data_IF_872966134961
#
_entry.id   IF_872966134961
#
_cell.length_a   1.000
_cell.length_b   1.000
_cell.length_c   1.000
_cell.angle_alpha   90.00
_cell.angle_beta   90.00
_cell.angle_gamma   90.00
#
_symmetry.space_group_name_H-M   'P 1'
#
loop_
_entity.id
_entity.type
_entity.pdbx_description
1 polymer ?
#
# COMPACT_ATOMS: atom_id res chain seq x y z
N UNK A 1 -53.20 51.30 -9.32
CA UNK A 1 -53.05 50.60 -8.76
C UNK A 1 -52.50 49.20 -9.19
N UNK A 2 -50.89 49.36 -9.37
CA UNK A 2 -50.31 49.05 -7.64
C UNK A 2 -50.28 47.50 -7.84
N UNK A 3 -49.02 46.88 -7.34
CA UNK A 3 -48.57 45.76 -7.32
C UNK A 3 -47.70 44.28 -8.48
N UNK A 4 -46.43 45.57 -8.30
CA UNK A 4 -45.50 44.49 -9.27
C UNK A 4 -44.96 43.78 -7.54
N UNK A 5 -44.55 42.20 -7.54
CA UNK A 5 -43.74 41.68 -6.16
C UNK A 5 -44.68 40.42 -5.96
N UNK A 6 -43.24 39.34 -6.08
CA UNK A 6 -43.43 38.09 -5.36
C UNK A 6 -43.20 37.43 -6.74
N UNK A 7 -42.03 37.12 -7.45
CA UNK A 7 -40.71 36.92 -7.23
C UNK A 7 -40.60 35.75 -5.79
N UNK A 8 -39.95 35.15 -6.50
CA UNK A 8 -39.63 33.70 -5.80
C UNK A 8 -39.44 32.55 -6.80
N UNK A 9 -38.86 32.52 -8.03
CA UNK A 9 -38.15 31.51 -8.63
C UNK A 9 -36.80 31.48 -7.76
N UNK A 10 -37.43 30.03 -7.24
CA UNK A 10 -36.21 29.69 -5.72
C UNK A 10 -35.42 29.28 -6.71
N UNK A 11 -34.19 30.14 -6.25
CA UNK A 11 -32.68 30.01 -7.13
C UNK A 11 -31.91 28.98 -6.23
N UNK A 12 -32.26 28.23 -5.36
CA UNK A 12 -31.84 27.29 -4.52
C UNK A 12 -32.22 25.88 -5.38
N UNK A 13 -32.96 25.78 -6.18
CA UNK A 13 -33.26 24.39 -7.24
C UNK A 13 -32.25 24.54 -8.21
N UNK A 14 -31.87 25.60 -8.52
CA UNK A 14 -30.46 25.14 -10.06
C UNK A 14 -28.99 24.93 -9.23
N UNK A 15 -29.11 25.13 -7.90
CA UNK A 15 -28.39 24.81 -6.91
C UNK A 15 -27.78 23.75 -6.67
N UNK A 16 -28.34 22.78 -6.71
CA UNK A 16 -28.54 21.32 -6.58
C UNK A 16 -28.16 20.82 -7.28
N UNK A 17 -28.39 21.29 -8.79
CA UNK A 17 -28.49 19.72 -10.12
C UNK A 17 -26.47 19.68 -10.11
N UNK A 18 -26.00 20.65 -9.81
CA UNK A 18 -24.56 20.62 -9.12
C UNK A 18 -23.79 19.39 -8.36
N UNK A 19 -24.69 18.96 -7.63
CA UNK A 19 -24.65 17.36 -6.76
C UNK A 19 -24.68 16.50 -7.96
N UNK A 20 -23.81 16.28 -9.20
CA UNK A 20 -23.42 15.52 -9.54
C UNK A 20 -23.16 14.27 -8.71
N UNK A 21 -23.99 13.50 -8.82
CA UNK A 21 -24.02 12.02 -8.48
C UNK A 21 -22.33 11.98 -8.17
N UNK A 22 -21.83 11.83 -7.21
CA UNK A 22 -20.66 10.93 -6.76
C UNK A 22 -20.29 10.02 -8.31
N UNK A 23 -19.20 10.41 -9.42
CA UNK A 23 -19.82 9.38 -10.83
C UNK A 23 -19.73 7.99 -10.56
N UNK A 24 -20.73 7.29 -11.33
CA UNK A 24 -21.30 6.21 -11.06
C UNK A 24 -19.73 5.50 -11.34
N UNK A 25 -19.83 5.07 -10.24
CA UNK A 25 -18.58 3.87 -10.55
C UNK A 25 -18.79 2.69 -11.61
N UNK A 26 -17.50 2.88 -12.34
CA UNK A 26 -17.79 1.95 -13.65
C UNK A 26 -17.82 1.20 -13.19
N UNK A 27 -18.89 0.29 -14.23
CA UNK A 27 -19.26 -1.33 -13.80
C UNK A 27 -18.19 -2.18 -14.07
N UNK A 28 -16.87 -2.49 -13.38
CA UNK A 28 -15.84 -2.98 -13.77
C UNK A 28 -16.29 -4.47 -13.23
N UNK A 29 -15.94 -5.41 -13.66
CA UNK A 29 -15.92 -7.01 -13.14
C UNK A 29 -15.22 -7.22 -12.05
N UNK A 30 -13.93 -6.31 -11.49
CA UNK A 30 -13.59 -5.99 -10.43
C UNK A 30 -13.29 -5.01 -9.65
N UNK A 31 -14.22 -4.84 -8.32
CA UNK A 31 -14.11 -3.18 -7.85
C UNK A 31 -12.93 -2.59 -7.44
N UNK A 32 -12.84 -1.27 -8.42
CA UNK A 32 -11.63 -0.28 -8.69
C UNK A 32 -10.78 -0.19 -7.34
N UNK A 33 -11.42 -0.02 -6.27
CA UNK A 33 -10.09 0.04 -4.80
C UNK A 33 -10.44 -1.21 -4.27
N UNK A 34 -9.17 -1.30 -3.19
CA UNK A 34 -9.33 -2.58 -2.25
C UNK A 34 -10.11 -1.42 -1.09
N UNK A 35 -11.06 -1.93 -0.25
CA UNK A 35 -12.40 -1.30 0.98
C UNK A 35 -11.06 -1.61 1.78
N UNK A 36 -11.01 -0.37 3.02
CA UNK A 36 -10.74 -0.75 4.26
C UNK A 36 -11.67 -0.66 4.91
N UNK A 37 -11.63 -1.80 5.70
CA UNK A 37 -12.34 -2.25 7.02
C UNK A 37 -12.08 -2.31 8.15
N UNK A 38 -12.07 -1.99 9.03
CA UNK A 38 -12.23 -2.24 10.70
C UNK A 38 -13.19 -2.77 11.33
N UNK A 39 -12.51 -3.72 12.06
CA UNK A 39 -13.63 -4.74 12.76
C UNK A 39 -13.20 -4.80 14.14
N UNK A 40 -13.76 -5.69 15.10
CA UNK A 40 -12.92 -5.63 16.22
C UNK A 40 -11.84 -6.56 16.03
N UNK A 41 -12.06 -7.19 15.33
CA UNK A 41 -10.62 -8.21 15.52
C UNK A 41 -9.47 -7.77 14.66
N UNK A 42 -9.45 -6.07 14.09
CA UNK A 42 -8.38 -5.81 13.18
C UNK A 42 -8.94 -5.22 12.63
N UNK A 43 -8.27 -4.46 11.63
CA UNK A 43 -8.33 -3.65 10.54
C UNK A 43 -7.89 -4.52 9.45
N UNK A 44 -8.49 -4.35 7.94
CA UNK A 44 -8.01 -4.76 7.05
C UNK A 44 -8.45 -4.35 5.82
N UNK A 45 -7.84 -5.16 4.27
CA UNK A 45 -8.51 -4.46 3.25
C UNK A 45 -9.31 -5.92 2.39
N UNK A 46 -9.82 -5.17 1.77
CA UNK A 46 -11.59 -6.18 1.15
C UNK A 46 -11.02 -5.67 -0.36
N UNK A 47 -10.65 -7.01 -1.33
CA UNK A 47 -10.90 -6.74 -2.67
C UNK A 47 -12.58 -7.35 -3.10
N UNK A 48 -12.55 -7.25 -4.47
CA UNK A 48 -14.09 -8.08 -4.63
C UNK A 48 -13.97 -7.79 -5.65
N UNK A 49 -14.51 -9.06 -6.28
CA UNK A 49 -15.24 -9.86 -7.57
C UNK A 49 -16.43 -10.26 -7.76
N UNK A 50 -16.96 -8.88 -8.63
CA UNK A 50 -18.29 -8.90 -8.92
C UNK A 50 -19.09 -9.80 -10.01
N UNK A 51 -18.32 -9.90 -11.08
CA UNK A 51 -18.46 -10.75 -12.42
C UNK A 51 -17.05 -11.73 -12.77
N UNK A 52 -16.54 -12.28 -13.62
CA UNK A 52 -15.61 -13.38 -14.22
C UNK A 52 -15.33 -11.94 -14.74
N UNK A 53 -13.83 -11.51 -14.87
CA UNK A 53 -13.21 -10.94 -15.62
C UNK A 53 -12.34 -11.77 -17.09
N UNK A 54 -12.47 -12.54 -16.84
CA UNK A 54 -12.34 -13.44 -18.42
C UNK A 54 -11.01 -14.39 -17.70
N UNK A 55 -10.96 -15.12 -16.68
CA UNK A 55 -10.19 -15.78 -15.90
C UNK A 55 -9.15 -15.44 -14.89
N UNK A 56 -8.53 -16.85 -14.59
CA UNK A 56 -7.53 -16.27 -13.87
C UNK A 56 -6.56 -15.25 -14.14
N UNK A 57 -6.14 -15.22 -15.26
CA UNK A 57 -5.02 -14.61 -15.77
C UNK A 57 -5.56 -13.14 -15.84
N UNK A 58 -7.02 -12.93 -16.47
CA UNK A 58 -7.71 -11.19 -16.01
C UNK A 58 -7.72 -11.11 -14.63
N UNK A 59 -8.23 -11.95 -13.62
CA UNK A 59 -8.80 -11.21 -12.40
C UNK A 59 -7.22 -11.09 -11.73
N UNK A 60 -6.25 -11.80 -11.86
CA UNK A 60 -4.54 -11.55 -11.58
C UNK A 60 -4.15 -10.11 -11.47
N UNK A 61 -4.47 -9.62 -13.12
CA UNK A 61 -3.78 -8.12 -13.56
C UNK A 61 -4.72 -7.70 -13.23
N UNK A 62 -5.98 -7.57 -13.49
CA UNK A 62 -6.94 -6.56 -12.40
C UNK A 62 -6.73 -6.22 -10.67
N UNK A 63 -6.58 -7.35 -10.23
CA UNK A 63 -6.08 -7.45 -8.64
C UNK A 63 -4.75 -7.12 -8.36
N UNK A 64 -3.58 -7.17 -9.02
CA UNK A 64 -2.32 -6.91 -8.96
C UNK A 64 -2.27 -5.06 -8.86
N UNK A 65 -2.90 -4.26 -9.43
CA UNK A 65 -2.52 -2.61 -9.25
C UNK A 65 -3.36 -2.64 -8.11
N UNK A 66 -4.03 -2.91 -7.29
CA UNK A 66 -4.85 -2.72 -6.33
C UNK A 66 -4.74 -3.38 -5.41
N UNK A 67 -3.98 -4.41 -5.02
CA UNK A 67 -3.35 -4.54 -4.14
C UNK A 67 -1.66 -4.05 -3.59
N UNK A 68 -1.69 -3.73 -4.46
CA UNK A 68 -0.04 -2.70 -5.02
C UNK A 68 -0.40 -1.40 -4.10
N UNK A 69 -1.85 -1.24 -4.71
CA UNK A 69 -1.92 0.84 -4.61
C UNK A 69 -2.32 0.86 -2.84
N UNK A 70 -3.12 -0.22 -2.82
CA UNK A 70 -3.94 -0.40 -1.12
C UNK A 70 -2.68 -0.55 -0.13
N UNK A 71 -1.60 -1.50 -0.54
CA UNK A 71 -0.60 -1.45 0.28
C UNK A 71 0.32 -0.25 0.35
N UNK A 72 0.53 0.53 -0.90
CA UNK A 72 1.37 1.67 -1.11
C UNK A 72 0.76 3.02 -0.26
N UNK A 73 -0.64 2.88 -0.01
CA UNK A 73 -1.75 3.51 0.25
C UNK A 73 -1.06 3.57 1.83
N UNK A 74 -1.00 2.85 2.45
CA UNK A 74 -0.90 2.47 3.69
C UNK A 74 0.39 2.99 4.14
N UNK A 75 1.22 2.31 3.25
CA UNK A 75 3.54 2.60 3.47
C UNK A 75 3.28 3.89 3.22
N UNK A 76 2.98 4.62 2.92
CA UNK A 76 3.18 5.99 2.21
C UNK A 76 2.42 7.45 2.92
N UNK A 77 2.10 6.82 4.38
CA UNK A 77 1.03 7.79 5.84
C UNK A 77 2.35 8.69 6.18
N UNK A 78 2.21 9.32 6.55
CA UNK A 78 2.97 10.56 7.44
C UNK A 78 3.03 10.23 9.13
N UNK A 79 3.52 10.45 9.84
CA UNK A 79 3.70 10.48 10.95
C UNK A 79 2.42 11.09 11.81
N UNK A 80 1.90 11.81 11.01
CA UNK A 80 0.14 12.66 11.73
C UNK A 80 -0.84 11.51 11.46
N UNK A 81 -0.88 11.47 10.29
CA UNK A 81 -2.20 10.45 9.99
C UNK A 81 -2.05 8.74 10.51
N UNK A 82 -0.67 8.82 10.68
CA UNK A 82 -0.59 7.12 11.49
C UNK A 82 -1.01 7.57 13.07
N UNK A 83 -0.46 8.81 13.65
CA UNK A 83 -1.16 9.14 15.12
C UNK A 83 -2.97 8.98 15.12
N UNK A 84 -3.21 9.36 14.07
CA UNK A 84 -4.52 9.96 14.02
C UNK A 84 -5.13 8.44 13.59
N UNK A 85 -4.67 7.49 13.43
CA UNK A 85 -5.34 6.18 12.83
C UNK A 85 -4.65 5.46 12.54
N UNK A 86 -3.84 5.03 13.72
CA UNK A 86 -2.52 3.96 14.34
C UNK A 86 -2.88 2.44 13.58
N UNK A 87 -4.35 1.95 13.21
CA UNK A 87 -4.26 0.84 12.70
C UNK A 87 -3.69 0.54 11.65
N UNK A 88 -2.98 -0.84 12.06
CA UNK A 88 -2.68 -1.31 11.27
C UNK A 88 -3.30 -2.86 10.41
N UNK A 89 -3.20 -2.82 9.03
CA UNK A 89 -3.78 -4.00 8.48
C UNK A 89 -3.72 -5.63 8.90
N UNK A 90 -4.15 -6.58 9.05
CA UNK A 90 -4.16 -7.53 9.68
C UNK A 90 -4.37 -8.76 8.33
N UNK A 91 -5.57 -8.14 7.39
CA UNK A 91 -5.51 -9.41 7.08
C UNK A 91 -5.76 -8.38 5.50
N UNK A 92 -5.74 -9.28 4.24
CA UNK A 92 -6.41 -8.83 2.79
C UNK A 92 -7.39 -10.39 2.78
N UNK A 93 -8.53 -9.66 2.31
CA UNK A 93 -9.88 -10.45 1.98
C UNK A 93 -9.86 -10.61 0.71
N UNK A 94 -10.23 -11.40 -0.50
CA UNK A 94 -11.17 -11.31 -1.25
C UNK A 94 -12.37 -12.00 -1.17
N UNK A 95 -13.51 -11.17 -1.90
CA UNK A 95 -14.81 -11.78 -1.78
C UNK A 95 -15.05 -12.24 -3.12
N UNK A 96 -15.45 -13.53 -3.89
CA UNK A 96 -15.79 -13.21 -5.57
C UNK A 96 -17.28 -13.47 -5.53
N UNK A 97 -17.92 -13.00 -6.21
CA UNK A 97 -19.69 -13.24 -5.82
C UNK A 97 -20.46 -14.20 -7.33
N UNK A 98 -19.36 -13.80 -8.60
CA UNK A 98 -19.33 -14.92 -9.43
C UNK A 98 -18.53 -16.38 -9.61
N UNK A 99 -18.39 -17.25 -9.71
CA UNK A 99 -17.47 -18.21 -9.95
C UNK A 99 -16.23 -17.38 -11.55
N UNK A 100 -15.24 -18.36 -10.79
CA UNK A 100 -14.03 -17.64 -11.74
C UNK A 100 -13.22 -19.00 -12.05
N UNK A 101 -12.53 -19.59 -13.46
CA UNK A 101 -12.05 -20.31 -13.47
C UNK A 101 -10.60 -20.44 -12.68
N UNK A 102 -10.31 -21.27 -12.04
CA UNK A 102 -8.69 -21.17 -11.22
C UNK A 102 -8.20 -20.15 -10.83
N UNK A 103 -9.27 -19.66 -10.42
CA UNK A 103 -9.22 -18.57 -9.13
C UNK A 103 -7.85 -18.39 -8.05
N UNK A 104 -7.83 -19.84 -7.49
CA UNK A 104 -6.70 -19.86 -6.96
C UNK A 104 -4.95 -19.69 -7.52
N UNK A 105 -5.03 -19.66 -8.86
CA UNK A 105 -3.63 -19.50 -9.99
C UNK A 105 -3.49 -17.83 -9.54
N UNK A 106 -4.68 -17.54 -10.15
CA UNK A 106 -5.25 -15.64 -10.07
C UNK A 106 -4.33 -15.06 -8.44
N UNK A 107 -4.85 -15.74 -7.52
CA UNK A 107 -4.52 -14.93 -6.28
C UNK A 107 -3.65 -15.73 -5.58
N UNK A 108 -2.86 -16.42 -6.06
CA UNK A 108 -1.19 -17.29 -5.08
C UNK A 108 -0.53 -16.02 -5.22
N UNK A 109 -0.04 -15.40 -6.11
CA UNK A 109 0.72 -14.46 -6.01
C UNK A 109 0.69 -13.75 -4.92
N UNK A 110 -0.89 -13.32 -4.23
CA UNK A 110 -0.97 -12.38 -3.10
C UNK A 110 -0.69 -13.14 -2.24
N UNK A 111 -0.89 -14.52 -1.61
CA UNK A 111 -0.57 -15.05 -0.68
C UNK A 111 -2.17 -15.86 -0.05
N UNK A 112 -3.26 -15.44 -0.54
CA UNK A 112 -4.42 -15.26 -0.47
C UNK A 112 -4.70 -17.11 -0.65
N UNK A 113 -5.62 -17.84 0.05
CA UNK A 113 -5.69 -19.01 0.22
C UNK A 113 -7.38 -18.93 0.76
N UNK A 114 -8.10 -19.95 0.28
CA UNK A 114 -9.58 -20.38 0.69
C UNK A 114 -10.13 -19.56 1.70
N UNK A 115 -11.24 -19.52 1.93
CA UNK A 115 -11.58 -19.44 3.72
C UNK A 115 -12.94 -19.79 3.58
N UNK A 116 -13.35 -19.96 4.99
CA UNK A 116 -14.40 -20.34 5.43
C UNK A 116 -15.51 -19.18 5.51
N UNK A 117 -16.57 -18.68 4.70
CA UNK A 117 -17.46 -17.21 4.96
C UNK A 117 -17.87 -17.95 7.04
N UNK A 118 -17.97 -16.72 7.64
CA UNK A 118 -18.47 -16.95 8.91
C UNK A 118 -18.55 -15.45 9.54
N UNK A 119 -18.84 -15.70 10.73
CA UNK A 119 -18.72 -14.90 11.54
C UNK A 119 -18.37 -13.62 11.89
N UNK A 120 -16.81 -13.87 11.33
CA UNK A 120 -15.93 -12.94 11.51
C UNK A 120 -16.19 -12.14 9.85
N UNK A 121 -16.65 -12.54 8.88
CA UNK A 121 -16.94 -12.09 7.64
C UNK A 121 -18.19 -10.89 7.80
N UNK A 122 -19.22 -11.06 8.74
CA UNK A 122 -20.13 -10.43 9.04
C UNK A 122 -20.14 -9.09 8.06
N UNK A 123 -19.33 -8.21 9.47
CA UNK A 123 -18.86 -6.78 8.90
C UNK A 123 -18.38 -6.50 7.39
N UNK A 124 -17.25 -7.34 7.25
CA UNK A 124 -16.46 -7.12 5.77
C UNK A 124 -18.09 -7.26 4.79
N UNK A 125 -18.69 -8.37 4.99
CA UNK A 125 -19.75 -8.38 3.66
C UNK A 125 -21.17 -7.55 3.57
N UNK A 126 -21.11 -7.17 5.09
CA UNK A 126 -22.29 -5.64 5.03
C UNK A 126 -21.69 -4.69 4.39
N UNK A 127 -20.89 -4.33 4.43
CA UNK A 127 -19.78 -2.73 3.66
C UNK A 127 -19.60 -3.26 2.25
N UNK A 128 -19.55 -4.56 1.42
CA UNK A 128 -19.63 -4.82 0.15
C UNK A 128 -20.80 -4.67 -0.20
N UNK A 129 -21.76 -5.26 0.03
CA UNK A 129 -23.65 -4.85 -0.12
C UNK A 129 -23.40 -3.89 -0.12
N UNK A 130 -23.02 -2.69 0.65
CA UNK A 130 -22.92 -1.31 0.58
C UNK A 130 -22.72 -0.96 -0.58
N UNK A 131 -21.61 -0.86 -0.92
CA UNK A 131 -20.35 -0.82 -2.00
C UNK A 131 -21.37 -1.18 -3.35
N UNK A 132 -21.83 -2.40 -3.27
CA UNK A 132 -22.52 -2.67 -4.28
C UNK A 132 -24.08 -2.06 -4.78
N UNK A 133 -24.56 -1.73 -3.91
CA UNK A 133 -26.01 -0.89 -4.00
C UNK A 133 -25.10 0.22 -4.45
N UNK A 134 -24.50 1.20 -4.39
CA UNK A 134 -23.50 2.11 -4.50
C UNK A 134 -23.16 2.30 -5.80
N UNK A 135 -23.21 1.20 -6.58
CA UNK A 135 -22.68 1.07 -8.16
C UNK A 135 -24.16 0.21 -9.00
N UNK A 136 -25.28 0.26 -8.40
CA UNK A 136 -26.42 -0.09 -9.05
C UNK A 136 -26.18 -1.73 -9.15
N UNK A 137 -25.27 -2.51 -8.18
CA UNK A 137 -24.68 -4.17 -8.21
C UNK A 137 -26.30 -4.97 -7.34
N UNK A 138 -26.83 -5.84 -7.08
CA UNK A 138 -27.57 -6.39 -6.58
C UNK A 138 -26.63 -7.98 -6.54
N UNK A 139 -26.23 -8.44 -5.29
CA UNK A 139 -24.84 -9.07 -4.66
C UNK A 139 -25.80 -10.28 -4.19
N UNK A 140 -25.30 -11.40 -3.99
CA UNK A 140 -25.67 -12.19 -2.82
C UNK A 140 -25.17 -12.25 -1.68
N UNK A 141 -26.03 -13.07 -0.23
CA UNK A 141 -25.42 -12.34 1.07
C UNK A 141 -24.15 -13.56 1.39
N UNK A 142 -24.34 -14.14 0.21
CA UNK A 142 -22.58 -14.71 0.50
C UNK A 142 -21.96 -14.76 -0.88
N UNK A 143 -20.41 -14.45 -0.69
CA UNK A 143 -19.83 -15.25 -2.03
C UNK A 143 -20.00 -15.92 -2.63
N UNK A 144 -19.81 -16.55 -3.70
CA UNK A 144 -19.12 -17.83 -4.35
C UNK A 144 -18.29 -18.37 -3.17
N UNK A 145 -16.82 -17.63 -3.56
CA UNK A 145 -15.77 -17.96 -2.99
C UNK A 145 -15.18 -17.08 -2.19
N UNK A 146 -14.37 -17.23 -1.28
CA UNK A 146 -13.72 -16.28 -0.23
C UNK A 146 -12.25 -16.59 -0.11
N UNK A 147 -11.72 -15.86 0.21
CA UNK A 147 -10.29 -15.88 0.47
C UNK A 147 -9.61 -14.66 1.33
N UNK A 148 -8.59 -15.11 1.95
CA UNK A 148 -8.06 -14.83 3.15
C UNK A 148 -6.48 -14.94 2.96
N UNK A 149 -5.46 -13.47 3.32
CA UNK A 149 -4.66 -14.00 3.65
C UNK A 149 -3.94 -12.95 5.07
N UNK A 150 -3.27 -13.47 6.24
CA UNK A 150 -2.71 -12.66 7.26
C UNK A 150 -1.57 -11.10 6.97
N UNK A 151 -1.57 -9.97 7.39
CA UNK A 151 -0.39 -9.14 6.99
C UNK A 151 0.03 -9.14 8.64
N UNK A 152 1.59 -9.85 8.07
CA UNK A 152 2.07 -9.98 9.71
C UNK A 152 3.57 -9.35 9.49
N UNK A 153 4.04 -9.27 10.93
CA UNK A 153 5.42 -8.61 10.87
C UNK A 153 6.46 -9.78 11.51
N UNK A 154 7.76 -9.88 11.10
CA UNK A 154 8.62 -10.40 11.58
C UNK A 154 8.60 -11.55 12.76
N UNK A 155 8.36 -12.77 13.15
CA UNK A 155 8.61 -13.47 14.33
C UNK A 155 9.46 -12.68 15.57
N UNK A 156 9.00 -13.10 16.86
CA UNK A 156 10.42 -13.04 18.01
C UNK A 156 11.07 -11.96 17.81
N UNK A 157 12.23 -11.93 18.11
CA UNK A 157 13.41 -10.46 18.59
C UNK A 157 13.27 -9.31 17.34
N UNK A 158 13.25 -10.04 16.52
CA UNK A 158 13.06 -8.95 14.62
C UNK A 158 11.98 -8.10 15.11
N UNK A 159 10.79 -8.99 15.29
CA UNK A 159 9.30 -8.22 15.21
C UNK A 159 9.38 -7.01 16.14
N UNK A 160 9.61 -7.22 17.55
CA UNK A 160 9.77 -6.63 18.64
C UNK A 160 10.84 -5.44 18.33
N UNK A 161 12.08 -5.86 17.68
CA UNK A 161 12.80 -4.70 17.17
C UNK A 161 12.37 -3.80 16.29
N UNK A 162 11.76 -4.06 15.30
CA UNK A 162 11.16 -3.16 14.14
C UNK A 162 10.09 -2.83 14.64
N UNK A 163 9.06 -3.15 15.94
CA UNK A 163 8.14 -2.48 16.67
C UNK A 163 8.52 -1.34 17.59
N UNK A 164 9.81 -1.50 17.91
CA UNK A 164 11.08 -0.21 18.63
C UNK A 164 10.77 0.45 18.18
N UNK A 165 11.53 0.40 16.56
CA UNK A 165 12.07 1.30 15.98
C UNK A 165 10.59 2.17 14.51
N UNK A 166 9.55 1.16 14.91
CA UNK A 166 8.62 2.10 14.36
C UNK A 166 8.29 3.11 15.04
N UNK A 167 7.99 2.59 17.01
CA UNK A 167 6.87 3.48 18.02
C UNK A 167 8.61 5.03 17.87
N UNK A 168 9.29 4.82 17.93
CA UNK A 168 10.24 5.90 18.03
C UNK A 168 10.62 6.70 16.79
N UNK A 169 10.22 6.39 15.06
CA UNK A 169 10.25 6.73 14.10
C UNK A 169 8.41 7.86 14.22
N UNK A 170 7.67 6.91 14.99
CA UNK A 170 6.37 8.09 15.11
C UNK A 170 5.93 9.34 16.23
N UNK A 171 7.54 8.65 17.58
CA UNK A 171 7.19 9.78 18.34
C UNK A 171 7.52 11.02 18.11
N UNK A 172 8.99 11.20 17.28
CA UNK A 172 9.26 12.30 16.30
C UNK A 172 8.41 13.23 15.96
N UNK A 173 7.23 12.73 15.50
CA UNK A 173 5.98 13.37 15.17
C UNK A 173 6.33 14.61 14.19
N UNK A 174 7.17 14.43 13.07
CA UNK A 174 7.43 15.63 12.30
C UNK A 174 7.29 15.18 10.98
N UNK A 175 5.75 15.79 10.28
CA UNK A 175 4.86 15.74 9.38
C UNK A 175 6.36 16.25 8.24
N UNK A 176 6.57 15.61 7.58
CA UNK A 176 7.81 15.92 6.40
C UNK A 176 7.57 15.28 4.77
N UNK A 177 7.12 16.52 3.81
CA UNK A 177 6.88 15.95 2.24
C UNK A 177 8.30 14.91 2.49
N UNK A 178 8.27 13.52 1.88
CA UNK A 178 9.00 12.48 1.63
C UNK A 178 9.53 13.46 0.12
N UNK A 179 11.12 13.35 0.08
CA UNK A 179 11.57 14.07 -1.12
C UNK A 179 11.84 14.95 -0.84
N UNK A 180 11.25 16.19 -0.27
CA UNK A 180 11.28 17.48 -0.08
C UNK A 180 12.99 18.20 0.82
N UNK A 181 13.47 17.39 1.41
CA UNK A 181 14.63 17.48 1.82
C UNK A 181 15.26 16.08 1.56
N UNK A 182 16.41 16.09 0.80
CA UNK A 182 16.65 14.39 0.13
C UNK A 182 17.29 13.89 1.19
N UNK A 183 17.47 12.40 1.59
CA UNK A 183 17.57 11.83 2.42
C UNK A 183 17.26 12.19 3.83
N UNK A 184 16.15 12.80 4.04
CA UNK A 184 15.87 12.89 5.36
C UNK A 184 15.20 11.97 5.91
N UNK A 185 14.53 11.47 5.56
CA UNK A 185 13.56 9.66 6.16
C UNK A 185 14.68 8.87 6.37
N UNK A 186 15.98 8.41 5.63
CA UNK A 186 16.96 8.09 5.88
C UNK A 186 17.72 8.13 7.09
N UNK A 187 17.92 9.41 6.81
CA UNK A 187 18.42 10.59 8.46
C UNK A 187 17.95 10.00 9.69
N UNK A 188 16.63 10.11 9.78
CA UNK A 188 15.74 9.67 10.89
C UNK A 188 15.46 8.01 11.26
N UNK A 189 15.47 7.42 10.30
CA UNK A 189 15.87 5.64 10.04
C UNK A 189 17.18 5.48 10.95
N UNK A 190 18.28 5.98 10.48
CA UNK A 190 19.39 6.20 11.04
C UNK A 190 19.43 6.68 12.20
N UNK A 191 18.75 7.47 12.96
CA UNK A 191 19.04 8.01 14.28
C UNK A 191 18.35 7.11 15.06
N UNK A 192 17.23 6.86 14.81
CA UNK A 192 16.26 5.88 15.59
C UNK A 192 16.93 4.41 15.44
N UNK A 193 17.70 3.84 14.92
CA UNK A 193 18.08 2.30 14.74
C UNK A 193 19.53 2.76 15.36
N UNK A 194 19.81 3.81 15.47
CA UNK A 194 21.04 3.80 16.78
C UNK A 194 20.96 3.95 17.78
N UNK A 195 19.73 4.32 17.75
CA UNK A 195 19.33 5.03 19.71
C UNK A 195 18.69 3.42 19.90
N UNK A 196 17.92 3.18 19.60
CA UNK A 196 16.98 1.97 19.81
C UNK A 196 17.63 0.82 19.89
N UNK A 197 18.34 0.46 18.65
CA UNK A 197 18.93 -0.89 18.36
C UNK A 197 20.42 -0.51 18.70
N UNK A 198 21.11 0.03 18.75
CA UNK A 198 22.23 0.52 18.77
C UNK A 198 23.44 0.32 17.35
N UNK A 199 22.42 0.25 16.38
CA UNK A 199 22.90 -0.15 14.82
C UNK A 199 23.04 1.14 14.24
N UNK A 200 24.81 1.11 13.93
CA UNK A 200 24.82 2.49 13.03
C UNK A 200 25.02 2.45 11.85
N UNK A 201 24.03 2.91 11.24
CA UNK A 201 23.30 2.89 9.37
C UNK A 201 24.25 3.80 9.11
N UNK A 202 25.00 3.09 7.88
CA UNK A 202 26.38 4.11 6.69
C UNK A 202 25.44 3.89 5.68
N UNK A 203 25.34 5.01 5.03
CA UNK A 203 24.88 4.49 3.13
C UNK A 203 25.62 3.85 2.55
N UNK A 204 25.78 2.47 2.97
CA UNK A 204 26.50 1.62 1.99
C UNK A 204 25.38 0.36 1.08
N UNK A 205 25.34 -0.44 0.60
CA UNK A 205 25.13 -1.48 0.28
C UNK A 205 24.98 -2.11 1.18
N UNK A 206 26.62 -2.80 1.88
CA UNK A 206 26.52 -3.62 3.04
C UNK A 206 25.51 -3.31 4.63
N UNK A 207 25.66 -1.76 4.60
CA UNK A 207 24.49 -1.72 5.76
C UNK A 207 23.09 -1.72 4.95
N UNK A 208 22.68 -1.75 3.64
CA UNK A 208 21.43 -2.39 3.14
C UNK A 208 21.31 -3.52 3.66
N UNK A 209 21.97 -4.77 3.28
CA UNK A 209 21.89 -5.73 4.20
C UNK A 209 21.70 -5.95 5.65
N UNK A 210 22.45 -4.77 6.22
CA UNK A 210 22.12 -5.02 7.28
C UNK A 210 20.60 -5.20 8.19
N UNK A 211 20.37 -3.44 7.40
CA UNK A 211 19.03 -3.21 7.77
C UNK A 211 17.52 -3.41 7.05
N UNK A 212 17.97 -4.26 5.73
CA UNK A 212 17.15 -5.55 5.13
C UNK A 212 16.83 -6.95 6.37
N UNK A 213 17.39 -7.04 7.25
CA UNK A 213 18.10 -8.31 8.35
C UNK A 213 16.76 -7.83 8.84
N UNK A 214 16.27 -6.84 9.33
CA UNK A 214 15.36 -6.44 10.83
C UNK A 214 13.77 -6.46 10.08
N UNK A 215 13.42 -6.67 9.16
CA UNK A 215 12.44 -7.17 7.81
C UNK A 215 12.06 -8.36 7.50
N UNK A 216 12.89 -8.97 7.42
CA UNK A 216 13.08 -9.56 6.29
C UNK A 216 12.21 -11.48 6.68
N UNK A 217 11.51 -11.52 5.92
CA UNK A 217 10.14 -12.79 6.84
C UNK A 217 10.68 -13.55 5.60
N UNK A 218 10.99 -15.09 6.32
CA UNK A 218 10.94 -16.40 5.34
C UNK A 218 9.65 -17.12 5.30
N UNK A 219 8.19 -16.58 5.97
CA UNK A 219 7.61 -17.22 6.48
C UNK A 219 6.69 -16.93 4.88
N UNK A 220 6.31 -18.38 4.64
CA UNK A 220 5.07 -18.21 3.15
C UNK A 220 4.05 -18.21 3.56
N UNK A 221 3.13 -17.77 2.18
CA UNK A 221 1.65 -17.87 2.32
C UNK A 221 1.49 -16.20 2.99
N UNK A 222 1.81 -15.48 3.56
CA UNK A 222 1.63 -13.91 4.28
C UNK A 222 1.92 -13.02 3.80
N UNK A 223 0.99 -12.08 3.84
CA UNK A 223 1.68 -10.28 3.55
C UNK A 223 2.83 -10.08 4.44
N UNK A 224 4.15 -9.97 3.92
CA UNK A 224 5.24 -9.50 4.89
C UNK A 224 5.10 -7.72 5.78
N UNK A 225 4.63 -7.56 6.36
CA UNK A 225 4.10 -6.03 7.07
C UNK A 225 5.80 -5.73 7.09
N UNK A 226 6.03 -4.51 6.58
CA UNK A 226 6.89 -3.25 7.07
C UNK A 226 5.99 -1.97 7.85
N UNK A 227 6.92 -1.44 8.69
CA UNK A 227 6.09 -0.08 9.36
C UNK A 227 6.26 0.80 8.29
N UNK A 228 5.37 1.95 8.02
CA UNK A 228 5.41 3.15 7.24
C UNK A 228 6.91 3.84 7.02
N UNK A 229 7.02 4.37 8.21
CA UNK A 229 8.05 5.20 8.35
C UNK A 229 9.60 4.56 7.80
N UNK A 230 9.46 2.82 8.32
CA UNK A 230 10.30 2.19 8.08
C UNK A 230 10.93 1.85 6.73
N UNK A 231 9.18 1.82 5.69
CA UNK A 231 9.59 2.05 4.46
C UNK A 231 10.04 3.26 3.92
N UNK A 232 9.49 3.93 3.96
CA UNK A 232 9.74 5.63 3.81
C UNK A 232 11.59 5.57 3.85
N UNK A 233 11.99 5.61 5.12
CA UNK A 233 13.51 5.64 5.28
C UNK A 233 14.09 4.79 4.61
N UNK A 234 14.12 3.29 4.12
CA UNK A 234 14.42 2.62 3.42
C UNK A 234 14.33 2.76 1.98
N UNK A 235 13.40 3.68 1.45
CA UNK A 235 13.17 4.27 0.17
C UNK A 235 14.35 5.36 -0.06
N UNK A 236 14.57 5.93 0.70
CA UNK A 236 15.28 7.09 1.06
C UNK A 236 16.73 6.70 1.24
N UNK A 237 17.32 5.92 1.90
CA UNK A 237 18.39 4.68 2.46
C UNK A 237 19.10 4.43 0.51
N UNK A 238 17.89 3.78 0.11
CA UNK A 238 18.78 3.25 -1.54
C UNK A 238 18.51 4.59 -2.31
N UNK A 239 18.16 5.76 -2.48
CA UNK A 239 18.61 6.86 -3.04
C UNK A 239 19.83 7.36 -2.81
N UNK A 240 20.17 7.58 -1.26
CA UNK A 240 21.46 7.66 -0.83
C UNK A 240 22.63 7.15 -1.18
N UNK A 241 22.26 6.08 -0.84
CA UNK A 241 23.11 4.84 -1.37
C UNK A 241 24.03 4.97 -3.16
N UNK A 242 22.63 4.87 -4.08
CA UNK A 242 23.01 5.76 -5.34
C UNK A 242 23.76 6.70 -5.18
N UNK A 243 23.61 7.73 -4.89
CA UNK A 243 24.07 9.17 -4.89
C UNK A 243 25.53 9.39 -4.12
N UNK A 244 25.49 8.71 -3.15
CA UNK A 244 26.90 8.44 -2.58
C UNK A 244 28.12 7.73 -2.70
N UNK A 245 27.47 6.67 -2.70
CA UNK A 245 27.97 5.25 -2.87
C UNK A 245 28.60 4.65 -4.40
N UNK A 246 27.36 5.22 -5.13
CA UNK A 246 27.52 4.33 -6.50
C UNK A 246 27.53 5.30 -7.71
N UNK A 247 27.72 6.36 -6.95
CA UNK A 247 28.07 7.79 -7.23
C UNK A 247 27.16 8.04 -8.97
N UNK A 248 25.85 7.72 -8.56
CA UNK A 248 24.95 8.36 -9.75
C UNK A 248 24.11 9.23 -9.27
N UNK A 249 24.17 10.60 -9.96
CA UNK A 249 23.06 11.36 -9.48
C UNK A 249 21.65 11.57 -9.22
N UNK A 250 21.04 11.84 -8.11
CA UNK A 250 19.59 11.45 -8.14
C UNK A 250 19.20 12.58 -7.44
N UNK A 251 17.61 12.48 -8.00
CA UNK A 251 16.71 13.80 -7.34
C UNK A 251 15.40 12.72 -7.01
N UNK A 252 14.89 13.40 -5.98
CA UNK A 252 13.65 12.79 -5.43
C UNK A 252 12.63 13.25 -6.10
N UNK A 253 11.43 13.16 -6.27
CA UNK A 253 10.45 13.60 -6.28
C UNK A 253 9.54 13.87 -4.99
N UNK A 254 9.09 14.96 -4.74
CA UNK A 254 7.98 15.07 -3.39
C UNK A 254 7.00 14.60 -4.00
N UNK A 255 6.63 13.49 -2.55
CA UNK A 255 5.10 13.16 -2.95
C UNK A 255 4.10 13.96 -1.41
N UNK A 256 3.88 15.14 -2.08
CA UNK A 256 2.53 15.51 -0.99
C UNK A 256 1.26 14.81 -1.70
N UNK A 257 0.72 15.11 -0.62
CA UNK A 257 -0.74 14.82 -0.36
C UNK A 257 -1.87 15.32 -1.95
N UNK A 258 -2.17 14.26 -2.40
CA UNK A 258 -3.76 14.49 -3.34
C UNK A 258 -4.85 15.34 -2.64
N UNK A 259 -5.65 15.63 -3.43
CA UNK A 259 -7.13 16.30 -2.99
C UNK A 259 -7.77 15.29 -1.71
N UNK A 260 -7.45 13.89 -2.26
CA UNK A 260 -7.92 12.84 -1.75
C UNK A 260 -7.30 12.69 -0.24
N UNK A 261 -6.38 13.70 0.24
CA UNK A 261 -4.80 13.12 1.04
C UNK A 261 -4.07 12.02 0.70
N UNK A 262 -3.77 11.14 -0.62
CA UNK A 262 -3.27 10.18 -0.55
C UNK A 262 -1.92 10.89 -1.00
N UNK A 263 -0.95 9.99 -0.98
CA UNK A 263 0.63 10.62 -1.13
C UNK A 263 0.95 9.62 -2.31
N UNK A 264 1.45 10.32 -3.49
CA UNK A 264 2.14 9.15 -4.12
C UNK A 264 3.69 8.51 -3.55
N UNK A 265 3.48 7.30 -3.99
CA UNK A 265 4.58 6.56 -3.17
C UNK A 265 6.48 7.07 -3.92
N UNK A 266 7.30 6.47 -3.18
CA UNK A 266 8.45 7.37 -3.48
C UNK A 266 8.73 7.03 -4.81
N UNK A 267 9.38 8.03 -5.58
CA UNK A 267 10.10 8.07 -6.73
C UNK A 267 10.92 8.63 -6.96
N UNK A 268 12.11 8.49 -7.30
CA UNK A 268 13.64 9.31 -7.91
C UNK A 268 13.60 8.89 -9.55
N UNK A 269 14.34 10.31 -9.91
CA UNK A 269 15.12 10.29 -10.87
C UNK A 269 16.20 10.13 -10.67
N UNK A 270 17.17 9.46 -11.66
CA UNK A 270 18.62 8.99 -11.68
C UNK A 270 19.29 9.17 -13.11
N UNK A 271 20.14 9.70 -13.05
CA UNK A 271 20.95 10.18 -14.33
C UNK A 271 22.07 8.90 -14.28
N UNK A 272 21.57 7.80 -15.23
CA UNK A 272 22.40 6.66 -15.72
C UNK A 272 23.27 6.81 -17.22
N UNK A 273 24.07 5.77 -17.37
CA UNK A 273 25.67 6.00 -18.73
C UNK A 273 23.51 6.17 -20.20
N UNK A 274 23.05 5.51 -20.23
CA UNK A 274 21.94 5.60 -21.12
C UNK A 274 21.26 6.88 -21.18
N UNK A 275 21.01 7.31 -19.94
CA UNK A 275 20.31 8.55 -19.98
C UNK A 275 19.78 8.80 -18.70
N UNK A 276 18.23 9.66 -18.51
CA UNK A 276 17.70 10.14 -17.21
C UNK A 276 16.51 9.09 -17.11
N UNK A 277 16.43 8.40 -16.30
CA UNK A 277 15.57 7.13 -15.70
C UNK A 277 14.55 7.46 -14.52
N UNK A 278 13.36 7.30 -14.17
CA UNK A 278 12.55 7.38 -13.20
C UNK A 278 12.62 5.91 -12.75
N UNK A 279 12.99 5.90 -11.73
CA UNK A 279 13.04 4.92 -10.61
C UNK A 279 11.92 4.64 -9.34
N UNK A 280 10.46 4.02 -9.51
CA UNK A 280 9.48 3.83 -8.54
C UNK A 280 9.95 2.71 -7.69
N UNK A 281 10.50 3.47 -6.70
CA UNK A 281 11.13 3.14 -5.69
C UNK A 281 10.20 2.45 -4.85
N UNK A 282 9.12 3.16 -3.95
CA UNK A 282 8.05 2.36 -3.46
C UNK A 282 7.79 1.31 -4.26
N UNK A 283 7.45 1.32 -5.24
CA UNK A 283 6.60 0.06 -5.77
C UNK A 283 7.68 -1.20 -5.43
N UNK A 284 9.15 -1.11 -5.76
CA UNK A 284 9.87 -2.36 -5.96
C UNK A 284 10.31 -2.83 -4.84
N UNK A 285 10.48 -1.84 -3.58
CA UNK A 285 10.68 -1.86 -2.76
C UNK A 285 9.12 -2.00 -1.91
N UNK A 286 8.22 -2.25 -2.09
CA UNK A 286 6.84 -2.64 -1.47
C UNK A 286 6.64 -4.29 -2.27
N UNK A 287 6.95 -4.63 -3.25
CA UNK A 287 7.34 -6.00 -4.28
C UNK A 287 8.23 -6.78 -3.27
N UNK A 288 9.35 -6.24 -2.99
CA UNK A 288 10.66 -6.89 -1.93
C UNK A 288 10.18 -7.09 -0.75
N UNK A 289 9.37 -6.17 0.20
CA UNK A 289 9.27 -6.39 1.50
C UNK A 289 7.92 -6.65 1.95
N UNK A 290 6.61 -6.51 1.14
CA UNK A 290 5.37 -6.97 1.69
C UNK A 290 4.72 -8.43 0.93
N UNK A 291 5.53 -8.33 -0.52
CA UNK A 291 4.61 -9.63 -1.26
C UNK A 291 5.02 -10.50 -0.67
N UNK A 292 3.70 -11.66 -0.58
CA UNK A 292 4.47 -12.98 -0.44
C UNK A 292 5.49 -13.56 -0.60
N UNK A 293 5.87 -14.39 -0.14
CA UNK A 293 6.93 -15.41 -0.84
C UNK A 293 6.83 -16.51 -1.30
N UNK A 294 7.01 -17.21 -2.44
CA UNK A 294 6.09 -18.51 -2.93
C UNK A 294 7.04 -19.79 -3.00
N UNK A 295 6.57 -20.87 -2.89
CA UNK A 295 7.68 -22.02 -2.19
C UNK A 295 8.35 -21.68 -3.38
N UNK A 296 9.69 -22.15 -3.13
CA UNK A 296 11.10 -21.86 -3.20
C UNK A 296 11.12 -20.79 -4.47
N UNK A 297 10.55 -19.59 -4.64
CA UNK A 297 10.76 -18.19 -4.67
C UNK A 297 12.10 -18.00 -3.47
N UNK A 298 13.59 -17.43 -4.35
CA UNK A 298 14.50 -16.72 -3.79
C UNK A 298 14.34 -15.31 -4.14
N UNK A 299 13.85 -14.01 -3.66
CA UNK A 299 14.18 -12.79 -3.58
C UNK A 299 15.89 -12.26 -3.24
N UNK A 300 16.23 -11.34 -4.55
CA UNK A 300 17.70 -11.56 -4.09
C UNK A 300 17.83 -10.30 -3.11
N UNK A 301 18.56 -9.75 -2.45
CA UNK A 301 18.88 -9.07 -1.58
C UNK A 301 18.60 -7.07 -2.03
N UNK A 302 17.93 -6.24 -1.62
CA UNK A 302 18.09 -5.20 -1.90
C UNK A 302 19.04 -4.74 -2.27
N UNK A 303 20.54 -5.21 -2.05
CA UNK A 303 21.55 -4.54 -2.25
C UNK A 303 21.67 -4.74 -3.48
N UNK A 304 21.62 -5.88 -3.68
CA UNK A 304 21.52 -6.96 -5.22
C UNK A 304 21.52 -6.01 -6.53
N UNK A 305 19.75 -5.73 -6.06
CA UNK A 305 18.93 -5.06 -6.88
C UNK A 305 18.95 -3.69 -6.73
N UNK A 306 19.66 -2.93 -5.81
CA UNK A 306 19.94 -1.34 -6.19
C UNK A 306 21.41 -1.27 -7.02
N UNK A 307 21.88 -2.36 -7.00
CA UNK A 307 22.95 -2.43 -7.55
C UNK A 307 22.94 -2.51 -9.12
N UNK A 308 22.30 -3.68 -9.44
CA UNK A 308 21.73 -3.76 -10.81
C UNK A 308 20.68 -2.77 -11.40
N UNK A 309 19.90 -1.79 -10.66
CA UNK A 309 19.65 -0.91 -11.16
C UNK A 309 20.24 0.64 -11.27
N UNK A 310 21.13 1.04 -10.36
CA UNK A 310 22.34 1.84 -10.25
C UNK A 310 23.81 1.74 -11.10
N UNK A 311 23.95 1.09 -10.94
CA UNK A 311 25.22 0.70 -11.23
C UNK A 311 25.47 -0.12 -13.13
N UNK A 312 24.65 -0.95 -13.09
CA UNK A 312 25.02 -1.50 -14.40
C UNK A 312 23.56 -1.15 -15.27
N UNK A 313 23.81 -0.09 -16.04
CA UNK A 313 23.39 0.66 -17.16
C UNK A 313 23.89 1.20 -17.77
#
# INVERSE_FOLDING_TARGET
MAQALMDGDRPLNSLIAGLHRAGSVPRAPVHPRALDIDEATGSGLVLVCWEDPGGAAALHRALKPRVEAALLAGLCRSPQELKESPRRPAWLRLACFEPVEDVEAAVRAFGLARAEVGPSWRHTLAHVRGEASKSDREVPDEPAEAFEVAIEMPEGKRGVELARLEAALEAEGIDRVWGAPPGASFMRLRQAAQQELGLGIEPTLDALLEVEALFAQDRLGVVRYIPPLVFQGLCDMIAVIANEELGRPVQWAETHPDEQGLRAPPVVRAKLDDGVVYIPLGQHVLRWCMMPLLPGESVPPLADWALDQFARR
#
